data_IF_178900795761
#
_entry.id   IF_178900795761
#
_cell.length_a   1.000
_cell.length_b   1.000
_cell.length_c   1.000
_cell.angle_alpha   90.00
_cell.angle_beta   90.00
_cell.angle_gamma   90.00
#
_symmetry.space_group_name_H-M   'P 1'
#
loop_
_entity.id
_entity.type
_entity.pdbx_description
1 polymer ?
#
# COMPACT_ATOMS: atom_id res chain seq x y z
N UNK A 1 32.86 -28.81 16.90
CA UNK A 1 32.13 -27.67 17.07
C UNK A 1 32.03 -27.51 15.41
N UNK A 2 32.20 -27.92 14.28
CA UNK A 2 32.22 -27.58 13.30
C UNK A 2 30.51 -28.42 12.34
N UNK A 3 30.39 -29.25 13.02
CA UNK A 3 29.16 -30.48 13.16
C UNK A 3 27.97 -29.84 13.74
N UNK A 4 28.12 -29.53 14.58
CA UNK A 4 27.37 -28.74 15.33
C UNK A 4 26.66 -27.49 14.83
N UNK A 5 27.76 -26.29 13.75
CA UNK A 5 27.12 -25.40 13.99
C UNK A 5 26.46 -25.85 12.50
N UNK A 6 26.79 -26.72 11.84
CA UNK A 6 25.97 -27.29 10.34
C UNK A 6 24.78 -28.14 11.14
N UNK A 7 24.12 -28.64 12.20
CA UNK A 7 23.19 -28.84 12.24
C UNK A 7 22.04 -27.49 12.54
N UNK A 8 23.22 -26.34 13.49
CA UNK A 8 22.14 -25.28 13.79
C UNK A 8 21.77 -24.49 12.35
N UNK A 9 22.80 -24.71 11.44
CA UNK A 9 22.53 -24.01 10.21
C UNK A 9 21.70 -24.86 9.63
N UNK A 10 21.66 -25.95 9.28
CA UNK A 10 20.51 -26.93 8.58
C UNK A 10 19.31 -26.79 8.87
N UNK A 11 18.95 -26.53 10.69
CA UNK A 11 17.54 -26.86 11.33
C UNK A 11 17.52 -24.78 11.26
N UNK A 12 17.79 -24.09 11.09
CA UNK A 12 17.60 -22.59 10.61
C UNK A 12 17.29 -22.38 9.16
N UNK A 13 17.84 -22.97 8.12
CA UNK A 13 18.02 -23.66 6.75
C UNK A 13 16.31 -23.41 6.34
N UNK A 14 16.41 -24.97 7.02
CA UNK A 14 14.73 -25.51 7.44
C UNK A 14 13.94 -24.79 7.48
N UNK A 15 13.38 -23.77 8.64
CA UNK A 15 12.57 -22.77 8.83
C UNK A 15 12.13 -21.94 7.70
N UNK A 16 13.24 -21.00 7.53
CA UNK A 16 12.89 -19.95 6.46
C UNK A 16 12.50 -20.73 5.09
N UNK A 17 13.36 -21.62 4.46
CA UNK A 17 12.46 -22.41 3.35
C UNK A 17 11.23 -23.04 3.75
N UNK A 18 10.92 -23.24 4.84
CA UNK A 18 9.45 -23.54 4.94
C UNK A 18 8.27 -22.80 5.20
N UNK A 19 9.13 -21.62 5.83
CA UNK A 19 8.07 -20.28 5.67
C UNK A 19 8.06 -19.68 4.14
N UNK A 20 8.56 -19.46 3.35
CA UNK A 20 9.08 -18.97 2.37
C UNK A 20 8.68 -19.87 1.25
N UNK A 21 8.98 -21.38 0.94
CA UNK A 21 8.74 -22.21 0.18
C UNK A 21 9.52 -22.12 -1.07
N UNK A 22 10.90 -21.33 -1.66
CA UNK A 22 11.80 -21.09 -2.27
C UNK A 22 12.80 -20.16 -1.78
N UNK A 23 13.77 -20.32 -2.79
CA UNK A 23 14.99 -19.81 -2.12
C UNK A 23 15.30 -18.26 -3.17
N UNK A 24 15.07 -17.33 -2.17
CA UNK A 24 15.12 -16.08 -2.93
C UNK A 24 15.91 -15.71 -4.56
N UNK A 25 15.53 -14.83 -4.96
CA UNK A 25 16.24 -14.42 -5.98
C UNK A 25 16.96 -13.05 -5.82
N UNK A 26 18.58 -13.05 -5.66
CA UNK A 26 19.44 -11.94 -5.68
C UNK A 26 18.81 -10.47 -6.60
N UNK A 27 18.83 -10.66 -7.83
CA UNK A 27 18.32 -9.70 -8.94
C UNK A 27 17.50 -9.18 -8.86
N UNK A 28 16.09 -9.99 -8.49
CA UNK A 28 14.47 -9.36 -8.83
C UNK A 28 14.82 -8.19 -7.19
N UNK A 29 15.42 -9.00 -5.96
CA UNK A 29 15.06 -7.77 -4.78
C UNK A 29 16.09 -6.74 -5.26
N UNK A 30 17.41 -6.92 -5.33
CA UNK A 30 18.14 -5.62 -6.12
C UNK A 30 17.48 -4.65 -6.61
N UNK A 31 16.83 -5.22 -8.08
CA UNK A 31 15.91 -4.26 -8.42
C UNK A 31 14.53 -3.41 -7.84
N UNK A 32 13.91 -4.52 -6.67
CA UNK A 32 12.84 -3.74 -5.78
C UNK A 32 13.23 -2.58 -4.99
N UNK A 33 15.01 -3.23 -4.70
CA UNK A 33 15.21 -2.01 -3.64
C UNK A 33 15.49 -0.66 -4.30
N UNK A 34 16.20 -0.72 -5.41
CA UNK A 34 16.55 0.26 -6.11
C UNK A 34 15.18 1.36 -6.60
N UNK A 35 14.36 0.67 -7.16
CA UNK A 35 13.00 1.37 -7.73
C UNK A 35 12.49 1.95 -6.47
N UNK A 36 11.55 0.84 -5.28
CA UNK A 36 11.52 1.66 -4.42
C UNK A 36 11.55 3.15 -3.48
N UNK A 37 13.26 2.60 -3.42
CA UNK A 37 13.80 3.79 -2.91
C UNK A 37 14.06 4.81 -3.79
N UNK A 38 14.39 4.41 -5.30
CA UNK A 38 14.30 6.13 -5.89
C UNK A 38 12.86 6.85 -5.76
N UNK A 39 11.81 5.94 -5.85
CA UNK A 39 10.24 6.49 -5.65
C UNK A 39 10.47 7.07 -4.34
N UNK A 40 11.06 6.80 -3.15
CA UNK A 40 11.08 7.01 -1.80
C UNK A 40 11.37 8.38 -2.03
N UNK A 41 12.66 8.79 -2.35
CA UNK A 41 13.25 9.84 -2.75
C UNK A 41 12.69 10.82 -3.67
N UNK A 42 12.40 10.52 -4.58
CA UNK A 42 11.15 11.55 -5.70
C UNK A 42 10.13 12.22 -4.46
N UNK A 43 9.35 11.10 -3.38
CA UNK A 43 8.38 11.23 -3.36
C UNK A 43 9.12 12.46 -1.68
N UNK A 44 9.85 12.14 -1.54
CA UNK A 44 10.20 13.23 -0.48
C UNK A 44 10.79 14.57 -0.96
N UNK A 45 11.31 14.36 -2.16
CA UNK A 45 12.09 16.27 -2.69
C UNK A 45 10.32 16.56 -2.77
N UNK A 46 9.24 15.98 -3.38
CA UNK A 46 8.14 16.66 -3.39
C UNK A 46 7.61 16.85 -2.33
N UNK A 47 7.61 16.30 -0.99
CA UNK A 47 6.89 16.61 -0.22
C UNK A 47 7.35 17.92 0.72
N UNK A 48 8.77 17.69 1.01
CA UNK A 48 9.90 18.90 1.29
C UNK A 48 9.86 19.86 0.63
N UNK A 49 10.12 20.20 -0.74
CA UNK A 49 9.60 21.20 -2.08
C UNK A 49 8.34 21.84 -1.38
N UNK A 50 7.08 21.16 -1.58
CA UNK A 50 5.89 21.89 -1.02
C UNK A 50 5.46 21.87 0.26
N UNK A 51 6.18 21.42 1.33
CA UNK A 51 5.91 21.29 2.61
C UNK A 51 4.23 20.61 2.54
N UNK A 52 4.04 19.64 1.88
CA UNK A 52 2.98 18.74 1.69
C UNK A 52 3.11 17.68 2.74
N UNK A 53 3.55 18.02 4.42
CA UNK A 53 3.53 17.22 5.56
C UNK A 53 2.57 15.78 5.35
N UNK A 54 0.84 16.50 5.36
CA UNK A 54 -0.02 15.77 4.90
C UNK A 54 0.31 14.32 4.00
N UNK A 55 1.08 14.14 3.22
CA UNK A 55 1.52 12.96 2.24
C UNK A 55 2.53 12.07 2.67
N UNK A 56 3.23 12.40 3.97
CA UNK A 56 4.42 11.83 4.54
C UNK A 56 4.38 10.61 4.19
N UNK A 57 2.84 9.71 4.27
CA UNK A 57 2.66 8.42 4.26
C UNK A 57 3.10 7.61 2.88
N UNK A 58 3.33 8.49 2.20
CA UNK A 58 3.83 8.00 0.81
C UNK A 58 5.56 7.52 0.71
N UNK A 59 6.40 8.44 0.70
CA UNK A 59 7.47 8.33 0.92
C UNK A 59 7.84 7.03 2.01
N UNK A 60 7.71 7.21 3.12
CA UNK A 60 7.47 6.48 4.34
C UNK A 60 7.35 4.83 3.70
N UNK A 61 6.23 4.93 3.25
CA UNK A 61 5.78 3.63 2.92
C UNK A 61 6.58 2.72 1.78
N UNK A 62 7.05 3.69 0.75
CA UNK A 62 8.04 3.41 -0.13
C UNK A 62 9.43 3.49 0.22
N UNK A 63 9.86 4.04 1.10
CA UNK A 63 11.20 3.60 1.87
C UNK A 63 11.33 2.28 2.68
N UNK A 64 10.04 2.15 3.72
CA UNK A 64 9.78 1.02 4.00
C UNK A 64 10.36 -0.46 3.40
N UNK A 65 9.14 -0.38 2.29
CA UNK A 65 9.50 -1.30 0.93
C UNK A 65 11.02 -1.49 0.36
N UNK A 66 11.57 -0.84 0.44
CA UNK A 66 12.82 -0.84 0.07
C UNK A 66 13.72 -1.32 1.15
N UNK A 67 13.49 -1.50 2.44
CA UNK A 67 14.26 -1.89 3.48
C UNK A 67 14.02 -2.94 3.74
N UNK A 68 12.79 -3.17 3.30
CA UNK A 68 12.17 -4.67 3.69
C UNK A 68 13.03 -5.95 2.42
N UNK A 69 13.03 -5.39 1.55
CA UNK A 69 13.63 -5.75 -0.10
C UNK A 69 14.96 -5.95 0.54
N UNK A 70 15.72 -5.03 1.34
CA UNK A 70 17.20 -4.87 0.99
C UNK A 70 17.54 -6.03 2.75
N UNK A 71 16.60 -6.25 3.56
CA UNK A 71 16.84 -7.64 4.27
C UNK A 71 16.31 -8.62 3.77
N UNK A 72 15.75 -9.07 2.73
CA UNK A 72 15.10 -10.43 1.66
C UNK A 72 16.53 -10.07 0.87
N UNK A 73 17.44 -9.38 0.50
CA UNK A 73 18.47 -9.75 0.02
C UNK A 73 19.77 -10.19 0.66
N UNK A 74 19.32 -9.48 2.29
CA UNK A 74 20.41 -10.27 3.30
C UNK A 74 20.35 -11.83 3.52
N UNK A 75 18.69 -11.59 3.66
CA UNK A 75 18.20 -13.32 3.98
C UNK A 75 18.69 -14.29 3.00
N UNK A 76 18.93 -14.08 2.13
CA UNK A 76 19.50 -15.19 0.55
C UNK A 76 21.07 -15.55 1.11
N UNK A 77 21.56 -14.64 2.05
CA UNK A 77 23.43 -15.73 2.71
C UNK A 77 23.01 -16.71 4.08
N UNK A 78 23.41 -17.82 3.63
CA UNK A 78 22.92 -18.60 4.86
C UNK A 78 23.45 -18.40 6.16
N UNK A 79 24.23 -17.18 6.59
CA UNK A 79 25.02 -16.58 7.43
C UNK A 79 24.12 -15.64 8.13
N UNK A 80 22.84 -15.21 7.92
CA UNK A 80 22.07 -14.14 7.68
C UNK A 80 20.41 -14.63 8.28
N UNK A 81 20.20 -15.97 7.83
CA UNK A 81 19.17 -16.13 8.13
C UNK A 81 19.01 -16.50 9.67
N UNK A 82 18.35 -15.43 10.04
CA UNK A 82 17.76 -15.46 11.42
C UNK A 82 16.55 -15.32 11.62
N UNK A 83 15.68 -15.60 12.71
CA UNK A 83 14.59 -15.11 12.69
C UNK A 83 13.80 -14.13 12.55
N UNK A 84 15.02 -12.89 12.89
CA UNK A 84 14.60 -11.52 13.26
C UNK A 84 14.57 -10.74 12.09
N UNK A 85 15.55 -10.69 10.82
CA UNK A 85 15.58 -10.30 9.62
C UNK A 85 14.22 -10.95 8.92
N UNK A 86 13.56 -12.21 8.96
CA UNK A 86 12.92 -12.42 8.50
C UNK A 86 11.11 -11.80 8.96
N UNK A 87 11.09 -11.82 10.31
CA UNK A 87 10.14 -10.94 10.27
C UNK A 87 10.02 -9.61 10.39
N UNK A 88 11.20 -8.67 10.18
CA UNK A 88 11.50 -7.37 9.79
C UNK A 88 11.26 -7.10 9.01
N UNK A 89 11.72 -8.07 7.57
CA UNK A 89 11.21 -8.14 6.27
C UNK A 89 9.49 -7.96 6.13
N UNK A 90 9.16 -8.51 6.43
CA UNK A 90 7.66 -9.12 6.01
C UNK A 90 6.59 -7.81 6.85
N UNK A 91 7.03 -7.29 8.30
CA UNK A 91 6.42 -6.13 9.06
C UNK A 91 7.07 -5.41 8.30
N UNK A 92 7.92 -4.85 7.55
CA UNK A 92 8.23 -3.74 6.47
C UNK A 92 7.52 -3.75 5.12
N UNK A 93 7.26 -4.81 4.64
CA UNK A 93 6.43 -4.72 3.60
C UNK A 93 5.20 -5.04 3.46
N UNK A 94 4.52 -5.67 4.75
CA UNK A 94 3.47 -5.01 5.13
C UNK A 94 3.00 -3.34 5.82
N UNK A 95 3.96 -2.97 6.12
CA UNK A 95 3.69 -1.38 6.14
C UNK A 95 3.28 -0.51 5.03
N UNK A 96 4.00 -1.07 4.16
CA UNK A 96 3.79 -0.40 2.73
C UNK A 96 2.75 -0.05 2.32
N UNK A 97 1.75 -0.87 2.08
CA UNK A 97 0.31 -0.80 1.58
C UNK A 97 -0.66 -0.59 2.42
N UNK A 98 -0.33 -0.39 4.21
CA UNK A 98 -1.07 0.24 4.55
C UNK A 98 -1.09 1.71 5.16
N UNK A 99 0.58 2.21 4.39
CA UNK A 99 0.67 3.87 4.08
C UNK A 99 0.10 4.28 2.87
N UNK A 100 -0.20 3.46 1.64
CA UNK A 100 0.03 3.74 0.31
C UNK A 100 -1.98 4.15 0.54
N UNK A 101 -2.62 3.10 1.17
CA UNK A 101 -3.83 3.24 1.53
C UNK A 101 -4.12 4.37 1.66
N UNK A 102 -3.41 4.94 2.84
CA UNK A 102 -3.92 6.12 3.96
C UNK A 102 -3.77 7.16 2.95
N UNK A 103 -2.98 7.43 2.13
CA UNK A 103 -2.75 8.38 1.23
C UNK A 103 -3.41 8.44 0.19
N UNK A 104 -4.16 7.37 0.02
CA UNK A 104 -5.43 7.58 -1.38
C UNK A 104 -6.33 8.03 -0.70
N UNK A 105 -6.86 7.49 0.82
CA UNK A 105 -7.80 8.08 1.22
C UNK A 105 -7.75 9.78 1.71
N UNK A 106 -6.62 9.88 1.97
CA UNK A 106 -5.99 11.38 1.92
C UNK A 106 -6.87 12.36 1.35
N UNK A 107 -6.13 11.95 -0.27
CA UNK A 107 -6.06 12.90 -1.40
C UNK A 107 -7.62 12.46 -1.43
N UNK A 108 -8.47 11.13 -1.27
CA UNK A 108 -9.83 11.59 -1.86
C UNK A 108 -10.28 12.60 -0.85
N UNK A 109 -10.29 12.29 0.16
CA UNK A 109 -10.96 13.43 1.26
C UNK A 109 -10.83 14.63 1.00
N UNK A 110 -9.49 15.12 0.48
CA UNK A 110 -9.06 16.83 -0.14
C UNK A 110 -10.06 16.74 -1.31
N UNK A 111 -9.72 15.79 -2.39
CA UNK A 111 -10.65 16.65 -3.73
C UNK A 111 -12.26 16.45 -3.28
N UNK A 112 -12.60 15.33 -2.45
CA UNK A 112 -14.16 15.65 -2.20
C UNK A 112 -14.31 16.72 -1.48
N UNK A 113 -13.70 17.43 -0.29
CA UNK A 113 -13.59 18.71 0.41
C UNK A 113 -13.12 20.03 -0.09
N UNK A 114 -12.59 19.74 -1.59
CA UNK A 114 -12.23 21.16 -2.36
C UNK A 114 -13.03 21.52 -3.27
N UNK A 115 -12.71 20.28 -4.25
CA UNK A 115 -13.14 20.30 -5.14
C UNK A 115 -14.61 20.13 -5.77
N UNK A 116 -15.45 18.98 -4.88
CA UNK A 116 -16.52 18.44 -5.23
C UNK A 116 -17.51 19.04 -4.79
N UNK A 117 -17.00 20.02 -3.33
CA UNK A 117 -18.55 20.71 -2.25
C UNK A 117 -18.96 19.60 -1.89
N UNK A 118 -19.23 19.94 0.13
CA UNK A 118 -19.26 19.32 0.85
C UNK A 118 -20.78 18.33 0.73
N UNK A 119 -21.79 19.19 -0.23
CA UNK A 119 -22.86 19.21 -0.46
C UNK A 119 -23.16 17.35 -1.05
N UNK A 120 -21.73 17.03 -1.32
CA UNK A 120 -21.69 15.91 -2.48
C UNK A 120 -21.52 14.56 -1.78
N UNK A 121 -20.97 14.80 -0.41
CA UNK A 121 -20.59 13.74 0.69
C UNK A 121 -21.51 13.07 1.89
N UNK A 122 -22.03 12.07 1.71
CA UNK A 122 -23.45 11.79 2.96
C UNK A 122 -22.55 11.84 4.39
N UNK A 123 -20.87 11.69 4.05
CA UNK A 123 -20.66 11.80 5.63
C UNK A 123 -19.36 12.78 5.57
N UNK A 124 -18.93 13.50 5.98
CA UNK A 124 -17.88 14.55 6.41
C UNK A 124 -16.22 13.75 5.60
N UNK A 125 -16.06 13.92 4.83
CA UNK A 125 -14.78 13.30 4.20
C UNK A 125 -13.56 12.72 4.76
N UNK A 126 -13.01 13.54 5.87
CA UNK A 126 -11.89 13.80 6.90
C UNK A 126 -12.52 12.28 8.08
N UNK A 127 -13.26 12.40 8.34
CA UNK A 127 -13.59 11.24 9.03
C UNK A 127 -13.87 10.36 8.93
N UNK A 128 -14.63 9.96 7.71
CA UNK A 128 -14.33 8.56 6.54
C UNK A 128 -12.77 8.03 6.68
N UNK A 129 -11.99 9.07 6.31
CA UNK A 129 -10.23 9.08 5.82
C UNK A 129 -10.02 8.68 7.31
N UNK A 130 -9.87 9.12 7.87
CA UNK A 130 -9.44 8.99 9.68
C UNK A 130 -10.07 7.44 10.06
N UNK A 131 -11.36 7.27 10.05
CA UNK A 131 -11.52 5.99 10.34
C UNK A 131 -10.77 5.03 9.74
N UNK A 132 -11.00 5.25 8.17
CA UNK A 132 -9.82 4.08 7.09
C UNK A 132 -8.63 3.36 7.67
N UNK A 133 -8.05 4.83 8.10
CA UNK A 133 -6.27 5.08 8.96
C UNK A 133 -6.23 4.47 9.66
N UNK A 134 -7.27 4.12 10.91
CA UNK A 134 -6.93 3.94 12.32
C UNK A 134 -7.13 1.81 11.65
N UNK A 135 -8.36 1.55 10.81
CA UNK A 135 -8.31 0.51 11.02
C UNK A 135 -7.45 -0.51 9.93
N UNK A 136 -6.81 0.86 9.31
CA UNK A 136 -5.53 0.05 8.92
C UNK A 136 -4.37 -0.06 9.22
N UNK A 137 -4.05 0.78 10.51
CA UNK A 137 -3.32 0.47 11.27
C UNK A 137 -3.36 -0.78 12.42
N UNK A 138 -4.77 -0.66 12.90
CA UNK A 138 -5.08 -2.43 13.57
C UNK A 138 -4.52 -3.16 13.05
N UNK A 139 -5.25 -3.20 11.42
CA UNK A 139 -5.12 -4.15 10.77
C UNK A 139 -3.43 -5.00 10.43
N UNK A 140 -2.54 -3.81 10.13
CA UNK A 140 -1.17 -3.92 10.49
C UNK A 140 -0.32 -4.39 11.84
N UNK A 141 -1.31 -3.98 12.83
CA UNK A 141 -0.33 -4.49 14.29
C UNK A 141 -1.18 -6.00 14.00
N UNK A 142 -2.06 -6.49 13.73
CA UNK A 142 -2.54 -8.09 13.79
C UNK A 142 -1.62 -8.50 12.62
N UNK A 143 -1.71 -7.76 11.50
CA UNK A 143 -0.22 -8.87 10.65
C UNK A 143 1.05 -8.81 11.38
N UNK A 144 1.58 -7.76 11.78
CA UNK A 144 2.73 -7.97 13.11
C UNK A 144 2.86 -8.88 13.96
N UNK A 145 1.86 -9.08 14.33
CA UNK A 145 2.00 -10.10 15.64
C UNK A 145 1.26 -10.84 15.19
N UNK A 146 0.59 -11.76 13.92
CA UNK A 146 0.78 -13.30 13.60
C UNK A 146 2.03 -13.47 12.71
N UNK A 147 3.27 -12.29 12.24
CA UNK A 147 4.06 -13.05 11.63
C UNK A 147 5.09 -12.93 12.57
N UNK A 148 5.13 -12.28 13.92
CA UNK A 148 6.06 -12.73 14.91
C UNK A 148 5.58 -13.81 15.74
N UNK A 149 4.64 -14.49 15.35
CA UNK A 149 4.21 -16.33 15.93
C UNK A 149 4.88 -17.02 14.96
N UNK A 150 5.48 -16.39 13.69
CA UNK A 150 5.88 -17.95 13.19
C UNK A 150 7.45 -18.21 13.43
N UNK A 151 7.48 -17.57 14.14
CA UNK A 151 9.10 -17.68 15.18
C UNK A 151 8.94 -18.83 15.66
N UNK A 152 8.19 -19.24 16.41
CA UNK A 152 7.73 -20.64 16.94
C UNK A 152 6.92 -21.57 16.34
N UNK A 153 7.55 -23.20 16.14
CA UNK A 153 6.37 -24.00 15.79
C UNK A 153 5.18 -24.39 16.20
N UNK A 154 5.20 -23.93 17.65
CA UNK A 154 3.88 -24.08 18.39
C UNK A 154 2.84 -23.14 18.29
N UNK A 155 3.28 -21.62 17.63
CA UNK A 155 2.64 -20.89 17.75
C UNK A 155 2.07 -20.69 15.92
N UNK A 156 2.58 -21.81 15.29
CA UNK A 156 2.81 -21.44 13.60
C UNK A 156 1.47 -21.21 13.28
N UNK A 157 0.28 -22.59 13.49
CA UNK A 157 -0.78 -22.14 12.81
C UNK A 157 -1.79 -21.23 13.32
N UNK A 158 -1.85 -21.01 14.58
CA UNK A 158 -2.32 -19.52 15.17
C UNK A 158 -1.70 -18.19 14.68
N UNK A 159 -0.41 -17.95 14.33
CA UNK A 159 0.08 -16.97 13.80
C UNK A 159 -0.76 -16.75 12.46
N UNK A 160 -0.58 -17.86 11.73
CA UNK A 160 -1.08 -17.88 10.23
C UNK A 160 -2.39 -17.80 10.21
N UNK A 161 -2.98 -17.98 11.23
CA UNK A 161 -4.65 -17.28 11.19
C UNK A 161 -4.85 -15.86 11.59
N UNK A 162 -4.17 -15.46 12.48
CA UNK A 162 -3.82 -14.04 13.02
C UNK A 162 -3.46 -13.19 11.65
N UNK A 163 -2.51 -13.26 10.99
CA UNK A 163 -1.97 -12.98 9.90
C UNK A 163 -3.19 -13.07 9.03
N UNK A 164 -4.07 -14.33 8.41
CA UNK A 164 -4.66 -13.92 7.71
C UNK A 164 -6.21 -13.46 7.74
N UNK A 165 -6.37 -13.20 9.20
CA UNK A 165 -7.43 -12.09 9.28
C UNK A 165 -7.14 -10.66 9.73
N UNK A 166 -5.83 -10.41 9.51
CA UNK A 166 -5.64 -9.51 9.53
C UNK A 166 -5.23 -8.81 7.59
N UNK A 167 -4.99 -9.78 6.76
CA UNK A 167 -4.65 -9.10 5.38
C UNK A 167 -6.38 -8.94 5.01
N UNK A 168 -7.31 -9.76 5.40
CA UNK A 168 -8.66 -10.35 5.33
C UNK A 168 -9.61 -8.86 5.42
N UNK A 169 -9.31 -8.17 6.66
CA UNK A 169 -10.33 -7.04 7.21
C UNK A 169 -9.24 -5.56 6.73
N UNK A 170 -8.11 -6.08 6.28
CA UNK A 170 -7.50 -4.46 6.19
C UNK A 170 -8.44 -4.52 4.29
N UNK A 171 -8.43 -5.76 3.75
CA UNK A 171 -8.65 -5.93 2.10
C UNK A 171 -10.62 -5.40 2.29
N UNK A 172 -11.36 -5.85 3.48
CA UNK A 172 -12.58 -4.87 3.68
C UNK A 172 -12.73 -4.08 3.55
N UNK A 173 -11.74 -3.44 4.53
CA UNK A 173 -12.13 -1.74 4.59
C UNK A 173 -11.44 -1.13 3.35
N UNK A 174 -10.70 -1.82 2.53
CA UNK A 174 -10.45 -0.86 1.03
C UNK A 174 -11.37 -1.30 0.25
N UNK A 175 -11.62 -2.39 0.13
CA UNK A 175 -12.99 -2.65 -0.86
C UNK A 175 -14.45 -1.75 -0.41
N UNK A 176 -14.44 -1.41 0.39
CA UNK A 176 -15.56 -0.06 1.50
C UNK A 176 -15.54 0.85 0.60
N UNK A 177 -13.71 1.83 0.99
CA UNK A 177 -13.26 2.82 0.14
C UNK A 177 -13.47 2.38 -1.40
N UNK A 178 -13.11 1.34 -1.85
CA UNK A 178 -13.25 1.48 -3.28
C UNK A 178 -14.41 2.08 -3.86
N UNK A 179 -16.21 0.91 -3.92
CA UNK A 179 -17.07 1.23 -3.60
C UNK A 179 -17.53 3.03 -3.29
N UNK A 180 -17.05 3.37 -2.38
CA UNK A 180 -17.16 4.77 -2.26
C UNK A 180 -16.82 5.75 -2.96
N UNK A 181 -15.46 5.61 -3.42
CA UNK A 181 -15.03 6.16 -4.72
C UNK A 181 -15.60 6.15 -5.92
N UNK A 182 -16.16 5.05 -6.14
CA UNK A 182 -17.16 4.61 -7.20
C UNK A 182 -18.16 5.67 -7.64
N UNK A 183 -18.83 5.54 -5.99
CA UNK A 183 -20.25 6.41 -6.14
C UNK A 183 -20.17 7.83 -6.04
N UNK A 184 -18.89 8.56 -5.29
CA UNK A 184 -18.20 9.80 -5.97
C UNK A 184 -18.41 10.00 -7.22
N UNK A 185 -17.47 9.39 -8.05
CA UNK A 185 -17.27 9.20 -9.70
C UNK A 185 -18.86 9.17 -10.20
N UNK A 186 -20.02 8.10 -9.78
CA UNK A 186 -20.92 8.46 -10.24
C UNK A 186 -21.76 9.37 -10.20
N UNK A 187 -21.86 10.20 -9.12
CA UNK A 187 -22.22 11.17 -8.44
C UNK A 187 -21.82 12.35 -9.29
N UNK A 188 -20.49 12.34 -9.25
CA UNK A 188 -19.62 13.66 -10.04
C UNK A 188 -19.68 13.57 -11.76
N UNK A 189 -20.13 12.32 -12.26
CA UNK A 189 -21.29 12.56 -13.43
C UNK A 189 -22.06 12.84 -13.95
N UNK A 190 -23.06 12.47 -12.79
CA UNK A 190 -24.60 13.00 -12.93
C UNK A 190 -24.61 14.14 -12.96
N UNK A 191 -23.88 15.10 -12.18
CA UNK A 191 -24.34 16.30 -11.89
C UNK A 191 -23.18 17.45 -13.15
N UNK A 192 -22.58 16.71 -14.30
CA UNK A 192 -22.07 17.33 -14.70
C UNK A 192 -20.67 18.28 -14.34
N UNK A 193 -20.18 18.13 -13.20
CA UNK A 193 -19.32 18.81 -12.38
C UNK A 193 -17.53 18.26 -12.96
N UNK A 194 -17.82 17.02 -13.10
CA UNK A 194 -16.82 16.37 -14.15
C UNK A 194 -16.95 16.63 -15.39
N UNK A 195 -16.74 17.95 -16.13
CA UNK A 195 -16.54 18.00 -17.89
C UNK A 195 -15.49 17.65 -18.34
N UNK A 196 -14.32 16.93 -17.39
CA UNK A 196 -13.33 16.27 -17.61
C UNK A 196 -11.84 16.82 -17.98
N UNK A 197 -11.92 18.27 -18.54
CA UNK A 197 -11.40 19.21 -18.53
C UNK A 197 -10.35 19.64 -17.23
N UNK A 198 -10.79 19.60 -16.25
CA UNK A 198 -10.60 20.31 -14.81
C UNK A 198 -9.31 19.45 -14.35
N UNK A 199 -8.61 20.09 -13.69
CA UNK A 199 -6.83 20.19 -13.34
C UNK A 199 -6.82 18.87 -12.46
N UNK A 200 -8.02 19.18 -11.09
CA UNK A 200 -8.14 18.08 -10.24
C UNK A 200 -8.42 16.82 -11.07
N UNK A 201 -9.17 16.14 -12.36
CA UNK A 201 -9.83 15.56 -12.57
C UNK A 201 -8.44 14.78 -13.00
N UNK A 202 -7.44 15.02 -13.31
CA UNK A 202 -6.23 14.21 -13.32
C UNK A 202 -5.76 13.17 -12.45
N UNK A 203 -6.12 14.13 -10.98
CA UNK A 203 -5.27 13.58 -9.87
C UNK A 203 -6.85 12.20 -9.41
N UNK A 204 -7.84 12.57 -9.58
CA UNK A 204 -9.15 11.84 -9.69
C UNK A 204 -9.19 10.46 -10.67
N UNK A 205 -8.27 10.38 -11.79
CA UNK A 205 -7.95 9.30 -12.34
C UNK A 205 -6.94 8.53 -12.23
N UNK A 206 -6.12 9.41 -11.71
CA UNK A 206 -4.62 8.49 -11.09
C UNK A 206 -5.26 7.80 -10.18
N UNK A 207 -5.91 8.32 -8.78
CA UNK A 207 -6.51 7.50 -7.60
C UNK A 207 -6.94 6.72 -7.83
N UNK A 208 -8.07 6.54 -9.20
CA UNK A 208 -8.37 5.71 -9.46
C UNK A 208 -7.68 4.39 -10.27
N UNK A 209 -6.32 4.64 -11.08
CA UNK A 209 -5.44 3.80 -11.67
C UNK A 209 -4.46 3.00 -10.79
N UNK A 210 -4.31 3.83 -9.54
CA UNK A 210 -3.99 3.43 -7.83
C UNK A 210 -4.71 2.73 -7.28
N UNK A 211 -5.49 2.76 -7.48
CA UNK A 211 -7.03 1.96 -6.55
C UNK A 211 -7.06 0.84 -7.04
N UNK A 212 -7.37 0.70 -8.38
CA UNK A 212 -6.90 -0.52 -9.18
C UNK A 212 -6.01 -1.60 -9.17
N UNK A 213 -4.88 -1.06 -8.69
CA UNK A 213 -3.53 -1.98 -8.65
C UNK A 213 -3.46 -2.51 -7.29
N UNK A 214 -4.04 -1.36 -6.06
CA UNK A 214 -3.31 -1.80 -4.87
C UNK A 214 -5.22 -3.30 -4.66
N UNK A 215 -6.04 -2.82 -5.37
CA UNK A 215 -6.71 -3.82 -5.22
C UNK A 215 -6.84 -5.32 -6.17
N UNK A 216 -6.22 -5.18 -6.97
CA UNK A 216 -5.49 -6.51 -7.41
C UNK A 216 -4.07 -7.32 -6.31
N UNK A 217 -3.27 -5.83 -5.81
CA UNK A 217 -2.26 -7.05 -4.56
C UNK A 217 -3.57 -7.45 -3.51
N UNK A 218 -4.51 -6.88 -3.19
CA UNK A 218 -5.50 -7.53 -2.31
C UNK A 218 -5.83 -8.38 -2.19
N UNK A 219 -6.34 -9.01 -3.77
CA UNK A 219 -6.65 -10.01 -4.08
C UNK A 219 -6.02 -11.36 -4.14
N UNK A 220 -4.79 -10.84 -4.47
CA UNK A 220 -3.42 -11.94 -4.31
C UNK A 220 -3.02 -12.08 -2.92
N UNK A 221 -3.07 -10.98 -1.95
CA UNK A 221 -2.31 -11.41 -0.45
C UNK A 221 -3.67 -12.33 0.09
N UNK A 222 -4.68 -12.04 -0.09
CA UNK A 222 -5.76 -12.53 0.70
C UNK A 222 -5.91 -14.05 0.17
N UNK A 223 -5.40 -14.51 -1.40
CA UNK A 223 -5.41 -15.89 -2.17
C UNK A 223 -3.61 -16.82 -1.10
N UNK A 224 -3.15 -15.30 -1.14
CA UNK A 224 -1.75 -16.21 -0.82
C UNK A 224 -2.31 -16.52 1.00
N UNK A 225 -3.02 -16.19 1.96
CA UNK A 225 -2.75 -16.09 2.54
C UNK A 225 -3.91 -16.97 3.11
N UNK A 226 -4.95 -17.40 2.31
CA UNK A 226 -5.51 -18.94 2.14
C UNK A 226 -4.90 -20.29 1.52
N UNK A 227 -4.08 -19.97 1.18
CA UNK A 227 -3.27 -20.92 0.35
C UNK A 227 -2.26 -21.78 0.91
N UNK A 228 -2.66 -23.18 1.03
CA UNK A 228 -1.90 -24.20 1.88
C UNK A 228 -0.36 -24.45 1.07
N UNK A 229 0.73 -24.67 2.37
CA UNK A 229 2.09 -25.05 2.21
C UNK A 229 1.85 -26.93 1.17
N UNK A 230 2.33 -25.49 0.03
CA UNK A 230 2.65 -26.89 -1.35
C UNK A 230 2.34 -25.60 -2.11
N UNK A 231 1.03 -24.79 -2.80
CA UNK A 231 0.51 -24.74 -3.95
C UNK A 231 1.64 -23.46 -4.73
N UNK A 232 1.33 -23.92 -5.72
CA UNK A 232 1.97 -23.28 -6.77
C UNK A 232 2.13 -21.55 -6.39
N UNK A 233 1.71 -20.85 -5.96
CA UNK A 233 1.05 -19.41 -5.55
C UNK A 233 2.32 -19.27 -4.49
N UNK A 234 2.73 -19.78 -3.39
CA UNK A 234 3.68 -19.93 -2.33
C UNK A 234 5.28 -19.97 -2.76
N UNK A 235 5.28 -21.46 -3.79
CA UNK A 235 6.38 -22.16 -4.07
C UNK A 235 7.10 -21.13 -4.92
N UNK A 236 6.88 -20.19 -6.15
CA UNK A 236 6.89 -19.33 -7.13
C UNK A 236 7.01 -18.01 -6.54
N UNK A 237 8.86 -17.33 -6.68
CA UNK A 237 8.85 -16.33 -5.66
C UNK A 237 8.58 -15.60 -7.08
N UNK A 238 8.06 -15.65 -8.72
CA UNK A 238 7.92 -14.58 -9.31
C UNK A 238 6.10 -14.30 -9.17
N UNK A 239 5.34 -14.86 -8.50
CA UNK A 239 4.10 -14.33 -8.10
C UNK A 239 3.98 -13.57 -6.95
N UNK A 240 5.33 -13.36 -6.33
CA UNK A 240 5.43 -12.32 -5.39
C UNK A 240 5.63 -11.06 -5.65
N UNK A 241 6.86 -11.07 -6.63
CA UNK A 241 6.86 -10.10 -7.58
C UNK A 241 5.93 -9.53 -8.40
N UNK A 242 5.28 -9.91 -9.38
CA UNK A 242 4.04 -9.72 -10.19
C UNK A 242 3.27 -9.48 -9.29
N UNK A 243 2.70 -9.66 -8.85
CA UNK A 243 1.21 -9.72 -8.21
C UNK A 243 1.15 -8.99 -6.84
N UNK A 244 2.38 -9.01 -6.26
CA UNK A 244 2.20 -8.08 -4.78
C UNK A 244 2.86 -6.68 -5.35
N UNK A 245 4.28 -6.76 -5.62
CA UNK A 245 5.48 -5.63 -6.17
C UNK A 245 4.77 -4.65 -6.80
N UNK A 246 4.68 -5.44 -8.09
CA UNK A 246 4.98 -4.52 -9.41
C UNK A 246 3.68 -3.87 -9.42
N UNK A 247 2.31 -4.29 -8.66
CA UNK A 247 1.37 -3.57 -8.63
C UNK A 247 1.22 -2.79 -7.85
N UNK A 248 1.94 -2.79 -6.41
CA UNK A 248 2.42 -2.21 -5.41
C UNK A 248 3.45 -0.47 -6.28
N UNK A 249 4.15 -1.20 -7.00
CA UNK A 249 4.87 0.18 -7.97
C UNK A 249 3.99 0.79 -9.03
N UNK A 250 3.21 0.29 -9.55
CA UNK A 250 2.32 0.67 -10.89
C UNK A 250 0.88 1.74 -9.70
N UNK A 251 1.06 1.50 -8.63
CA UNK A 251 -0.07 2.50 -7.65
C UNK A 251 0.53 3.42 -7.81
N UNK A 252 1.98 3.98 -7.27
CA UNK A 252 2.79 4.96 -6.54
C UNK A 252 3.24 5.57 -7.91
N UNK A 253 3.87 4.81 -8.57
CA UNK A 253 4.71 6.13 -9.57
C UNK A 253 4.13 7.21 -10.33
N UNK A 254 2.50 6.86 -10.57
CA UNK A 254 2.00 7.70 -11.45
C UNK A 254 1.67 9.23 -10.22
N UNK A 255 2.26 9.04 -9.15
CA UNK A 255 1.96 10.15 -8.25
C UNK A 255 3.76 10.99 -8.05
N UNK A 256 4.36 10.62 -8.81
CA UNK A 256 5.82 10.95 -9.09
C UNK A 256 5.45 12.05 -9.96
N UNK A 257 5.12 11.79 -11.46
CA UNK A 257 4.61 12.42 -12.46
C UNK A 257 3.68 13.41 -12.31
N UNK A 258 2.19 13.07 -11.58
CA UNK A 258 1.47 14.11 -11.02
C UNK A 258 1.08 14.06 -9.48
N UNK A 259 1.70 14.97 -8.91
CA UNK A 259 1.93 15.05 -7.57
C UNK A 259 0.53 15.88 -7.37
N UNK A 260 -0.33 15.32 -6.29
CA UNK A 260 -1.66 15.90 -6.49
C UNK A 260 -1.44 17.28 -5.32
N UNK A 261 -0.51 17.96 -4.47
CA UNK A 261 -0.15 19.11 -4.40
C UNK A 261 -0.71 20.45 -4.56
N UNK A 262 -0.20 20.88 -5.70
CA UNK A 262 -0.67 21.93 -6.78
C UNK A 262 -1.89 22.21 -7.15
N UNK A 263 -2.62 20.76 -6.93
CA UNK A 263 -4.25 20.73 -7.75
C UNK A 263 -5.24 21.27 -6.27
N UNK A 264 -4.62 21.71 -5.46
CA UNK A 264 -5.69 21.63 -4.06
C UNK A 264 -4.88 22.85 -3.60
N UNK A 265 -4.44 23.52 -4.53
CA UNK A 265 -4.35 25.43 -3.88
C UNK A 265 -5.82 25.81 -4.68
N UNK A 266 -6.40 27.25 -3.82
CA UNK A 266 -7.75 27.59 -4.17
C UNK A 266 -7.27 28.54 -5.52
N UNK A 267 -6.19 28.84 -6.02
CA UNK A 267 -5.76 29.93 -7.42
C UNK A 267 -6.41 28.48 -8.37
N UNK A 268 -5.74 27.56 -8.61
CA UNK A 268 -5.77 26.42 -9.41
C UNK A 268 -7.27 26.36 -9.41
N UNK A 269 -7.79 25.68 -8.69
CA UNK A 269 -9.66 25.78 -8.65
C UNK A 269 -10.52 27.11 -9.04
N UNK A 270 -10.34 28.22 -8.95
CA UNK A 270 -10.33 28.99 -9.37
C UNK A 270 -10.44 29.56 -10.76
N UNK A 271 -9.22 29.26 -11.31
CA UNK A 271 -8.67 29.36 -12.55
C UNK A 271 -9.49 27.77 -13.62
N UNK A 272 -9.90 26.70 -12.76
CA UNK A 272 -10.57 25.59 -13.30
C UNK A 272 -11.95 25.83 -13.40
N UNK A 273 -12.48 26.48 -12.41
CA UNK A 273 -14.35 27.06 -12.36
C UNK A 273 -14.54 28.59 -12.90
N UNK A 274 -14.88 29.06 -13.95
CA UNK A 274 -15.75 30.18 -14.52
C UNK A 274 -16.49 30.23 -13.41
N UNK A 275 -16.02 31.57 -12.72
CA UNK A 275 -17.20 31.91 -11.60
C UNK A 275 -18.60 31.92 -12.52
N UNK A 276 -18.92 31.78 -13.26
CA UNK A 276 -20.77 31.79 -13.49
C UNK A 276 -21.37 31.03 -13.43
N UNK A 277 -20.69 29.75 -12.52
CA UNK A 277 -22.26 29.12 -11.98
C UNK A 277 -22.14 28.93 -10.56
N UNK A 278 -21.71 29.92 -9.95
CA UNK A 278 -21.60 29.86 -8.27
C UNK A 278 -22.57 30.86 -8.13
N UNK A 279 -23.17 31.89 -8.76
CA UNK A 279 -24.60 32.65 -8.71
C UNK A 279 -25.57 31.92 -8.80
N UNK A 280 -25.78 31.06 -9.65
CA UNK A 280 -27.59 30.21 -9.90
C UNK A 280 -27.75 29.42 -8.78
N UNK A 281 -27.02 28.76 -8.26
CA UNK A 281 -27.83 27.89 -6.69
C UNK A 281 -28.33 28.85 -6.07
N UNK A 282 -27.58 30.01 -5.99
CA UNK A 282 -28.41 31.03 -4.42
C UNK A 282 -29.62 31.86 -4.83
N UNK A 283 -30.42 31.12 -5.66
CA UNK A 283 -31.74 31.83 -5.99
C UNK A 283 -32.91 30.65 -5.86
#
# INVERSE_FOLDING_TARGET
>A
MAHVHKLIIGRAVSNVVRVLGYTPSKPAAIVAVVVYLTCGVCFFWHVFRRRDWWALCLPIGSTAMGLGFILRVMLNNPAHQKRGPFVSEEILTACSPATFLAFNYIVHGRLLGRCMGKRHSYIPPNYVSWFFIFSDIFTFIVQAIGTAMFTKTSTLNTGKTVFQVGVILQSASYYIFFILYFLSWRSCRKEGIATGHEAWWKIYKLLGVSSFFITVRTIFRIAESCSDPGTAIRTREVYLYVFDTLPLFLAIVGYIFYWPGPYFDRDSIAEAVPMEKVSTSSA
#
